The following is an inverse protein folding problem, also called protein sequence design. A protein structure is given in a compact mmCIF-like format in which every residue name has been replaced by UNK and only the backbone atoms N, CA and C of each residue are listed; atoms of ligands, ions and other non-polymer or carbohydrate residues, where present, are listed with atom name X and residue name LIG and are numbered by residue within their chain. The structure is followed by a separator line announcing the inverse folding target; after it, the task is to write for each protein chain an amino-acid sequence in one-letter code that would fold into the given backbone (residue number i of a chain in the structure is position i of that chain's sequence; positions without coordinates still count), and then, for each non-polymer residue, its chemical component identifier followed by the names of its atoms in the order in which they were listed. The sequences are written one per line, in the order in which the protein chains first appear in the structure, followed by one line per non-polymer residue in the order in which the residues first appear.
data_IF_630136781229
#
_entry.id   IF_630136781229
#
_cell.length_a   1.000
_cell.length_b   1.000
_cell.length_c   1.000
_cell.angle_alpha   90.00
_cell.angle_beta   90.00
_cell.angle_gamma   90.00
#
_symmetry.space_group_name_H-M   'P 1'
#
loop_
_entity.id
_entity.type
_entity.pdbx_description
1 polymer ?
#
# COMPACT_ATOMS: atom_id res chain seq x y z
N UNK A 1 6.05 24.77 1.07
CA UNK A 1 4.61 24.40 1.54
C UNK A 1 5.06 23.14 2.62
N UNK A 2 5.51 21.80 2.81
CA UNK A 2 6.14 21.03 3.73
C UNK A 2 7.65 21.57 4.02
N UNK A 3 8.18 21.59 5.23
CA UNK A 3 9.73 21.59 5.20
C UNK A 3 9.92 21.42 6.13
N UNK A 4 11.25 20.51 6.47
CA UNK A 4 11.73 19.50 7.29
C UNK A 4 13.57 20.65 7.27
N UNK A 5 13.60 20.66 8.19
CA UNK A 5 15.14 21.16 8.63
C UNK A 5 16.23 20.44 10.10
N UNK A 6 16.64 19.81 9.59
CA UNK A 6 18.02 19.29 10.73
C UNK A 6 16.99 18.75 11.73
N UNK A 7 16.33 17.62 10.37
CA UNK A 7 15.08 16.69 11.92
C UNK A 7 16.07 15.00 11.88
N UNK A 8 16.04 15.24 13.19
CA UNK A 8 16.68 14.21 13.47
C UNK A 8 15.37 12.95 14.68
N UNK A 9 15.42 11.81 14.57
CA UNK A 9 14.43 10.86 15.57
C UNK A 9 14.55 9.93 16.07
N UNK A 10 14.89 9.45 16.86
CA UNK A 10 14.85 7.98 17.41
C UNK A 10 13.35 7.35 18.27
N UNK A 11 12.54 6.58 18.08
CA UNK A 11 11.53 5.91 19.33
C UNK A 11 11.98 5.94 20.63
N UNK A 12 13.04 5.39 21.11
CA UNK A 12 13.22 6.09 22.69
C UNK A 12 14.50 6.33 22.79
N UNK A 13 14.76 6.49 23.58
CA UNK A 13 16.52 7.15 24.57
C UNK A 13 16.73 5.98 24.38
N UNK A 14 18.06 6.05 23.59
CA UNK A 14 19.12 5.08 23.10
C UNK A 14 18.99 4.02 22.37
N UNK A 15 17.90 4.20 21.82
CA UNK A 15 17.70 3.45 20.60
C UNK A 15 18.74 3.86 19.21
N UNK A 16 18.77 3.14 17.94
CA UNK A 16 19.19 3.61 17.10
C UNK A 16 18.75 4.42 16.39
N UNK A 17 19.24 5.78 15.89
CA UNK A 17 18.24 7.16 14.90
C UNK A 17 17.86 6.37 13.79
N UNK A 18 16.23 7.01 13.50
CA UNK A 18 15.75 5.85 12.97
C UNK A 18 16.09 7.06 11.25
N UNK A 19 15.99 8.67 11.67
CA UNK A 19 16.66 9.39 10.76
C UNK A 19 17.19 10.44 11.52
N UNK A 20 18.22 10.98 10.67
CA UNK A 20 18.90 11.66 11.26
C UNK A 20 19.60 12.44 9.94
N UNK A 21 19.47 14.08 10.21
CA UNK A 21 19.73 15.51 9.48
C UNK A 21 18.76 15.29 7.89
N UNK A 22 17.54 15.23 8.45
CA UNK A 22 16.74 15.53 7.35
C UNK A 22 16.44 16.70 7.06
N UNK A 23 16.80 17.25 5.83
CA UNK A 23 16.74 18.06 4.87
C UNK A 23 15.46 18.21 3.51
N UNK A 24 14.47 18.24 4.01
CA UNK A 24 13.13 17.82 2.72
C UNK A 24 12.40 19.13 2.86
N UNK A 25 12.16 19.59 1.39
CA UNK A 25 11.38 20.66 0.92
C UNK A 25 10.68 19.82 -0.36
N UNK A 26 9.11 20.02 -0.10
CA UNK A 26 8.16 19.63 -1.32
C UNK A 26 7.05 21.41 -1.03
N UNK A 27 7.21 21.27 -2.11
CA UNK A 27 6.28 22.00 -2.94
C UNK A 27 4.72 21.94 -3.44
N UNK A 28 4.20 22.73 -3.13
CA UNK A 28 2.47 22.21 -3.53
C UNK A 28 2.41 22.02 -4.45
N UNK A 29 1.52 20.81 -4.59
CA UNK A 29 1.00 20.12 -5.99
C UNK A 29 1.82 19.40 -6.72
N UNK A 30 3.45 19.23 -5.74
CA UNK A 30 4.33 18.37 -6.35
C UNK A 30 3.79 16.83 -5.71
N UNK A 31 3.69 15.71 -6.66
CA UNK A 31 4.01 13.98 -6.40
C UNK A 31 5.44 13.49 -5.92
N UNK A 32 5.74 13.40 -4.61
CA UNK A 32 6.95 12.93 -4.34
C UNK A 32 6.91 11.48 -3.59
N UNK A 33 7.97 11.00 -4.08
CA UNK A 33 8.40 9.34 -4.10
C UNK A 33 9.68 9.54 -3.16
N UNK A 34 9.02 8.70 -2.05
CA UNK A 34 10.22 8.22 -0.61
C UNK A 34 10.41 6.98 -0.86
N UNK A 35 11.74 6.66 -1.16
CA UNK A 35 12.41 5.27 -1.87
C UNK A 35 13.83 4.50 -0.67
N UNK A 36 13.86 3.37 -0.68
CA UNK A 36 14.81 3.79 -0.03
C UNK A 36 14.07 1.76 0.24
N UNK A 37 15.31 1.14 1.24
CA UNK A 37 15.48 -0.10 1.44
C UNK A 37 14.50 -0.08 2.76
N UNK A 38 13.87 -1.44 3.35
CA UNK A 38 12.92 -1.50 4.24
C UNK A 38 13.28 -0.92 5.70
N UNK A 39 12.86 -0.15 6.56
CA UNK A 39 13.66 0.17 7.85
C UNK A 39 14.48 1.62 7.72
N UNK A 40 14.59 1.89 6.15
CA UNK A 40 15.60 3.50 6.32
C UNK A 40 14.94 5.07 6.60
N UNK A 41 13.59 4.31 7.71
CA UNK A 41 13.06 5.74 8.00
C UNK A 41 12.00 6.35 7.11
N UNK A 42 11.46 6.13 5.51
CA UNK A 42 10.15 6.73 5.05
C UNK A 42 8.92 6.68 6.04
N UNK A 43 8.30 5.55 6.52
CA UNK A 43 7.30 5.65 7.34
C UNK A 43 7.16 6.36 8.80
N UNK A 44 8.28 7.31 9.18
CA UNK A 44 8.75 7.51 10.07
C UNK A 44 8.94 8.90 9.66
N UNK A 45 9.17 9.36 8.36
CA UNK A 45 9.11 10.84 7.62
C UNK A 45 7.34 10.81 7.46
N UNK A 46 6.89 10.31 7.19
CA UNK A 46 5.64 10.21 6.63
C UNK A 46 5.13 10.55 8.16
N UNK A 47 4.71 9.94 8.98
CA UNK A 47 4.17 10.10 10.38
C UNK A 47 4.83 11.44 11.35
N UNK A 48 5.64 12.42 10.47
CA UNK A 48 5.91 13.33 11.07
C UNK A 48 5.01 14.32 10.41
N UNK A 49 5.07 13.87 8.76
CA UNK A 49 4.20 14.99 7.87
C UNK A 49 2.49 14.81 8.83
N UNK A 50 1.92 13.83 9.15
CA UNK A 50 1.08 13.51 9.19
C UNK A 50 0.20 13.82 10.85
N UNK A 51 1.31 14.44 11.47
CA UNK A 51 1.71 14.88 12.90
C UNK A 51 1.60 13.87 13.86
N UNK A 52 1.54 12.31 13.53
CA UNK A 52 1.44 11.06 14.54
C UNK A 52 3.00 11.19 15.62
N UNK A 53 4.04 11.95 14.76
CA UNK A 53 4.50 12.70 15.37
C UNK A 53 5.00 13.80 15.52
N UNK A 54 5.13 14.43 16.38
CA UNK A 54 5.07 13.53 18.22
C UNK A 54 3.99 14.20 18.70
N UNK A 55 2.80 13.78 18.30
CA UNK A 55 1.17 14.11 18.69
C UNK A 55 1.07 12.88 19.84
N UNK A 56 1.20 11.51 18.64
CA UNK A 56 0.86 10.13 19.31
C UNK A 56 1.69 9.46 19.26
N UNK A 57 2.90 9.52 18.73
CA UNK A 57 4.25 8.95 18.88
C UNK A 57 5.11 9.31 19.94
N UNK A 58 5.58 9.31 20.79
CA UNK A 58 6.80 9.91 22.17
C UNK A 58 8.09 9.22 20.97
N UNK A 59 9.19 10.14 20.98
CA UNK A 59 10.66 9.75 21.18
C UNK A 59 11.42 10.95 21.16
N UNK A 60 12.89 11.19 20.63
CA UNK A 60 13.83 11.99 20.80
C UNK A 60 14.20 12.94 19.52
N UNK A 61 13.31 13.49 19.49
CA UNK A 61 12.69 14.24 18.12
C UNK A 61 13.65 15.82 18.53
N UNK A 62 14.36 16.34 17.59
CA UNK A 62 15.45 16.80 17.09
C UNK A 62 14.61 18.23 15.95
N UNK A 63 14.86 19.33 15.45
CA UNK A 63 14.59 19.83 14.21
C UNK A 63 13.15 20.58 14.29
N UNK A 64 12.98 21.01 12.58
CA UNK A 64 11.88 21.57 12.78
C UNK A 64 11.08 21.12 11.67
N UNK A 65 9.32 20.54 11.30
CA UNK A 65 8.86 19.96 10.30
C UNK A 65 7.89 20.74 10.25
N UNK A 66 7.26 21.73 9.28
CA UNK A 66 6.23 22.78 8.97
C UNK A 66 5.82 22.70 7.69
N UNK A 67 3.94 22.76 7.73
CA UNK A 67 3.27 22.79 6.76
C UNK A 67 2.51 23.97 7.00
N UNK A 68 3.20 24.61 5.66
CA UNK A 68 2.60 25.85 4.96
C UNK A 68 3.10 27.07 6.41
N UNK A 69 4.29 26.81 6.70
CA UNK A 69 5.03 27.44 7.45
C UNK A 69 4.74 27.40 9.23
N UNK A 70 3.43 26.62 9.49
CA UNK A 70 3.63 26.32 11.28
C UNK A 70 4.08 25.24 11.16
N UNK A 71 4.39 25.16 12.35
CA UNK A 71 5.21 23.61 13.31
C UNK A 71 4.02 22.79 13.05
N UNK A 72 4.64 21.95 12.98
CA UNK A 72 3.94 20.22 12.97
C UNK A 72 3.36 20.50 14.65
N UNK A 73 4.33 20.89 15.24
CA UNK A 73 4.62 20.45 17.06
C UNK A 73 3.48 21.47 17.83
N UNK A 74 3.06 22.90 17.04
CA UNK A 74 2.34 23.75 17.48
C UNK A 74 0.76 23.61 16.73
N UNK A 75 0.69 22.78 15.70
CA UNK A 75 -0.69 22.40 15.27
C UNK A 75 -1.21 21.75 16.32
N UNK A 76 -2.73 21.27 16.41
CA UNK A 76 -3.44 21.04 16.41
C UNK A 76 -3.81 19.75 15.72
N UNK A 77 -3.88 18.50 16.57
CA UNK A 77 -4.03 17.09 15.72
C UNK A 77 -5.19 17.67 14.40
N UNK A 78 -6.27 18.10 14.95
CA UNK A 78 -7.64 18.02 13.59
C UNK A 78 -7.07 19.39 12.66
N UNK A 79 -6.09 20.21 13.34
CA UNK A 79 -5.67 21.41 12.02
C UNK A 79 -4.87 20.65 11.07
N UNK A 80 -3.92 19.42 11.23
CA UNK A 80 -3.34 18.50 10.59
C UNK A 80 -4.26 18.05 9.74
N UNK A 81 -5.23 17.22 10.45
CA UNK A 81 -5.98 16.02 9.43
C UNK A 81 -7.08 17.08 8.64
N UNK A 82 -7.27 18.64 8.69
CA UNK A 82 -7.49 18.88 7.68
C UNK A 82 -6.80 19.47 6.38
N UNK A 83 -5.72 18.86 7.18
CA UNK A 83 -4.70 19.78 5.98
C UNK A 83 -4.04 18.50 4.77
N UNK A 84 -3.91 17.60 6.13
CA UNK A 84 -2.73 16.40 5.45
C UNK A 84 -3.60 14.64 5.43
N UNK A 85 -4.61 14.23 4.59
CA UNK A 85 -4.96 12.75 4.22
C UNK A 85 -3.85 11.99 4.38
N UNK A 86 -3.90 10.69 5.25
CA UNK A 86 -3.64 10.16 4.93
C UNK A 86 -3.96 8.54 5.10
N UNK A 87 -2.88 7.85 3.75
CA UNK A 87 -3.26 6.28 3.83
C UNK A 87 -2.80 5.17 4.41
N UNK A 88 -2.59 4.54 5.11
CA UNK A 88 -1.56 3.47 6.03
C UNK A 88 -1.31 2.39 5.12
N UNK A 89 -0.08 1.68 5.35
CA UNK A 89 -0.17 0.70 4.81
C UNK A 89 -0.98 -0.39 5.24
N UNK A 90 -1.73 -1.29 6.21
CA UNK A 90 -2.74 -1.82 6.81
C UNK A 90 -4.52 -0.89 6.90
N UNK A 91 -5.26 -1.09 5.16
CA UNK A 91 -6.14 -0.29 5.56
C UNK A 91 -7.36 -0.94 6.51
N UNK A 92 -6.91 -1.89 6.82
CA UNK A 92 -7.91 -2.14 8.54
C UNK A 92 -7.85 -1.81 9.91
N UNK A 93 -6.46 -0.89 9.98
CA UNK A 93 -6.52 0.02 10.94
C UNK A 93 -7.00 0.91 11.33
N UNK A 94 -7.11 1.33 9.74
CA UNK A 94 -7.82 2.99 9.53
C UNK A 94 -9.73 2.73 9.50
N UNK A 95 -10.26 1.91 9.56
CA UNK A 95 -11.48 1.44 9.50
C UNK A 95 -11.78 1.88 11.12
N UNK A 96 -13.23 2.35 11.26
CA UNK A 96 -13.84 2.46 12.51
C UNK A 96 -15.86 2.07 12.24
N UNK A 97 -15.68 1.80 11.04
CA UNK A 97 -17.21 2.13 10.63
C UNK A 97 -17.65 -0.15 9.93
N UNK A 98 -18.33 -0.31 10.20
CA UNK A 98 -19.08 -1.67 10.04
C UNK A 98 -19.23 -1.80 8.49
N UNK A 99 -19.51 -0.58 7.65
CA UNK A 99 -19.80 -0.06 6.39
C UNK A 99 -19.35 0.48 5.65
N UNK A 100 -18.86 0.50 4.34
CA UNK A 100 -18.79 1.36 3.45
C UNK A 100 -19.02 2.79 3.47
N UNK A 101 -20.35 3.02 3.51
CA UNK A 101 -21.26 4.22 3.24
C UNK A 101 -20.85 5.30 4.89
N UNK A 102 -20.91 4.73 5.88
CA UNK A 102 -20.19 4.97 7.17
C UNK A 102 -18.42 5.40 6.91
N UNK A 103 -18.26 4.52 6.44
CA UNK A 103 -16.67 4.52 6.26
C UNK A 103 -16.45 5.73 5.49
N UNK A 104 -16.86 6.32 4.12
CA UNK A 104 -17.14 7.11 3.61
C UNK A 104 -16.84 8.96 4.41
N UNK A 105 -18.61 8.76 5.08
CA UNK A 105 -19.13 9.94 5.89
C UNK A 105 -18.18 10.43 7.32
N UNK A 106 -17.22 9.20 7.89
CA UNK A 106 -16.35 9.52 9.05
C UNK A 106 -15.73 10.62 9.23
N UNK A 107 -14.88 10.75 8.02
CA UNK A 107 -14.00 11.94 7.91
C UNK A 107 -14.88 13.48 8.05
N UNK A 108 -15.76 13.37 7.17
CA UNK A 108 -16.61 14.23 7.34
C UNK A 108 -17.99 14.86 8.46
N UNK A 109 -18.23 14.16 9.07
CA UNK A 109 -18.76 13.95 10.58
C UNK A 109 -17.81 14.08 11.53
N UNK A 110 -16.65 13.89 11.35
CA UNK A 110 -15.86 14.44 12.58
C UNK A 110 -15.58 16.01 12.18
N UNK A 111 -15.48 16.32 10.76
CA UNK A 111 -14.93 17.98 10.35
C UNK A 111 -16.29 18.77 10.73
N UNK A 112 -17.58 17.98 11.82
CA UNK A 112 -18.97 18.97 11.53
C UNK A 112 -19.27 19.41 10.43
N UNK A 113 -19.57 18.53 9.07
CA UNK A 113 -20.03 18.86 7.92
C UNK A 113 -21.42 18.65 7.85
N UNK A 114 -22.24 19.48 7.80
CA UNK A 114 -23.66 19.04 7.58
C UNK A 114 -23.75 18.04 6.70
N UNK A 115 -25.34 17.63 7.43
CA UNK A 115 -25.51 15.64 7.04
C UNK A 115 -26.32 16.20 5.43
N UNK A 116 -27.09 17.08 4.74
CA UNK A 116 -27.09 17.20 3.77
C UNK A 116 -25.93 17.14 2.90
N UNK A 117 -25.25 18.06 3.43
CA UNK A 117 -23.54 17.93 2.52
C UNK A 117 -22.68 17.00 2.78
N UNK A 118 -22.75 15.96 3.57
CA UNK A 118 -21.95 14.97 3.58
C UNK A 118 -22.64 13.85 2.62
N UNK A 119 -23.70 13.51 2.74
CA UNK A 119 -24.43 12.24 1.96
C UNK A 119 -23.90 13.10 -0.09
N UNK A 120 -24.16 14.23 -0.38
CA UNK A 120 -23.74 14.86 -1.62
C UNK A 120 -22.20 14.49 -1.94
N UNK A 121 -21.37 14.90 -0.90
CA UNK A 121 -19.60 14.66 -1.28
C UNK A 121 -19.34 13.06 -1.25
N UNK A 122 -20.39 12.07 -0.64
CA UNK A 122 -20.11 11.21 -0.33
C UNK A 122 -20.27 10.43 -1.63
N UNK A 123 -21.75 11.09 -2.43
CA UNK A 123 -21.81 10.64 -3.53
C UNK A 123 -21.19 11.18 -4.42
N UNK A 124 -20.56 12.49 -4.74
CA UNK A 124 -19.53 12.35 -5.65
C UNK A 124 -18.39 11.77 -5.51
N UNK A 125 -17.80 11.48 -3.92
CA UNK A 125 -16.39 10.31 -4.09
C UNK A 125 -16.82 9.07 -4.98
N UNK A 126 -18.22 8.68 -4.77
CA UNK A 126 -18.35 7.40 -5.20
C UNK A 126 -18.50 7.50 -6.86
N UNK A 127 -18.92 8.12 -7.51
CA UNK A 127 -19.10 8.86 -8.65
C UNK A 127 -17.49 8.74 -9.25
N UNK A 128 -16.45 9.93 -8.75
CA UNK A 128 -15.88 10.24 -9.03
C UNK A 128 -14.14 9.14 -9.32
N UNK A 129 -14.74 8.70 -8.17
CA UNK A 129 -13.85 7.32 -7.80
C UNK A 129 -14.18 6.44 -8.72
N UNK A 130 -16.07 6.44 -9.44
CA UNK A 130 -15.98 4.99 -9.91
C UNK A 130 -15.94 3.53 -8.99
N UNK A 131 -16.10 4.03 -7.55
CA UNK A 131 -16.55 2.70 -6.46
C UNK A 131 -18.16 2.35 -6.04
N UNK A 132 -18.85 2.53 -7.31
CA UNK A 132 -20.34 2.39 -7.00
C UNK A 132 -20.67 0.91 -6.52
N UNK A 133 -19.75 -0.18 -6.82
CA UNK A 133 -19.29 -1.53 -6.16
C UNK A 133 -19.00 -1.80 -4.97
N UNK A 134 -18.52 -0.61 -4.17
CA UNK A 134 -18.36 -0.91 -2.74
C UNK A 134 -19.54 0.09 -2.15
N UNK A 135 -20.53 0.34 -2.48
CA UNK A 135 -21.73 1.11 -1.72
C UNK A 135 -22.58 0.21 -0.81
N UNK A 136 -22.88 0.45 0.35
CA UNK A 136 -23.89 -0.34 1.43
C UNK A 136 -23.06 -1.80 1.73
N UNK A 137 -21.63 -1.73 1.44
CA UNK A 137 -20.79 -3.29 1.97
C UNK A 137 -20.29 -3.33 3.01
N UNK A 138 -20.53 -4.78 3.27
CA UNK A 138 -19.50 -4.39 4.87
C UNK A 138 -18.50 -4.36 4.66
N UNK A 139 -17.65 -3.65 5.40
CA UNK A 139 -16.14 -3.62 5.60
C UNK A 139 -14.85 -5.39 5.76
N UNK A 140 -15.80 -6.02 6.71
CA UNK A 140 -14.76 -6.99 6.85
C UNK A 140 -15.14 -8.26 5.41
N UNK A 141 -16.15 -7.88 4.61
CA UNK A 141 -16.28 -8.52 3.63
C UNK A 141 -15.19 -8.33 2.55
N UNK A 142 -14.92 -6.61 2.03
CA UNK A 142 -14.12 -6.65 1.12
C UNK A 142 -12.62 -6.96 1.29
N UNK A 143 -12.51 -7.82 -0.13
CA UNK A 143 -11.05 -7.90 -0.60
C UNK A 143 -9.70 -7.02 0.12
N UNK A 144 -8.73 -7.19 0.39
CA UNK A 144 -7.93 -6.24 0.61
C UNK A 144 -7.43 -5.33 0.09
N UNK A 145 -7.68 -5.68 -1.78
CA UNK A 145 -7.58 -4.22 -2.74
C UNK A 145 -9.10 -3.60 -2.62
N UNK A 146 -10.50 -3.97 -2.32
CA UNK A 146 -11.57 -2.96 -2.00
C UNK A 146 -11.36 -2.34 -0.91
N UNK A 147 -10.49 -3.00 0.35
CA UNK A 147 -10.30 -2.05 1.53
C UNK A 147 -9.05 -1.17 1.01
N UNK A 148 -8.42 -1.34 0.09
CA UNK A 148 -7.53 -0.26 0.07
C UNK A 148 -7.92 0.78 -0.80
N UNK A 149 -8.55 0.54 -1.53
CA UNK A 149 -9.50 1.51 -2.59
C UNK A 149 -10.72 2.30 -1.22
N UNK A 150 -11.29 2.18 -0.64
CA UNK A 150 -12.08 2.13 0.95
C UNK A 150 -11.44 3.23 1.08
N UNK A 151 -10.00 2.86 1.77
CA UNK A 151 -9.41 4.21 2.58
C UNK A 151 -8.78 4.91 1.90
N UNK A 152 -8.56 5.07 0.33
CA UNK A 152 -8.01 6.30 -0.23
C UNK A 152 -9.19 7.12 -0.49
N UNK A 153 -10.48 6.15 -0.45
CA UNK A 153 -11.83 7.25 -1.21
C UNK A 153 -12.38 7.72 0.22
N UNK A 154 -12.13 7.36 1.92
CA UNK A 154 -12.44 8.00 2.83
C UNK A 154 -11.99 8.78 3.07
N UNK A 155 -10.60 9.03 2.65
CA UNK A 155 -9.66 10.29 2.90
C UNK A 155 -9.90 11.20 1.94
N UNK A 156 -10.35 10.75 0.43
CA UNK A 156 -10.33 11.70 -0.65
C UNK A 156 -12.01 12.44 -0.49
N UNK A 157 -12.26 12.38 0.37
CA UNK A 157 -13.88 12.66 0.24
C UNK A 157 -13.79 13.79 1.58
N UNK A 158 -12.73 13.74 2.39
CA UNK A 158 -12.65 14.99 2.94
C UNK A 158 -11.47 15.99 2.41
N UNK A 159 -10.81 15.62 0.87
CA UNK A 159 -10.98 16.29 0.11
C UNK A 159 -9.33 17.78 0.79
N UNK A 160 -8.90 16.74 1.58
CA UNK A 160 -7.13 17.59 2.12
C UNK A 160 -6.26 18.12 1.04
N UNK A 161 -5.54 19.09 0.88
CA UNK A 161 -4.81 19.47 0.60
C UNK A 161 -3.54 18.59 0.12
N UNK A 162 -2.97 18.03 1.19
CA UNK A 162 -1.97 16.95 1.45
C UNK A 162 -2.63 15.45 1.23
N UNK A 163 -1.90 15.10 0.62
CA UNK A 163 -2.13 13.36 0.40
C UNK A 163 -0.78 12.35 1.05
N UNK A 164 -0.72 11.48 2.08
CA UNK A 164 0.21 10.98 2.36
C UNK A 164 0.03 9.78 2.53
N UNK A 165 1.38 8.90 2.08
CA UNK A 165 0.55 7.24 1.64
C UNK A 165 1.73 6.11 1.59
N UNK A 166 1.44 5.52 2.55
CA UNK A 166 2.36 4.82 3.44
C UNK A 166 2.50 2.93 2.73
N UNK A 167 3.30 2.70 1.64
CA UNK A 167 3.67 1.71 0.92
C UNK A 167 1.93 1.12 0.61
N UNK A 168 1.15 1.52 -0.03
CA UNK A 168 -0.03 1.41 -0.31
C UNK A 168 -1.04 0.37 -1.02
N UNK A 169 0.52 -0.20 -1.99
CA UNK A 169 0.02 -1.13 -2.95
C UNK A 169 0.15 -2.95 -2.61
N UNK A 170 1.27 -2.76 -0.82
CA UNK A 170 1.41 -3.79 -0.46
C UNK A 170 0.66 -5.19 -0.47
N UNK A 171 -0.50 -5.01 -0.51
CA UNK A 171 -1.32 -5.62 -0.14
C UNK A 171 -2.87 -5.76 -1.13
N UNK A 172 -2.66 -5.21 -2.07
CA UNK A 172 -3.03 -5.44 -3.45
C UNK A 172 -2.85 -6.22 -4.93
N UNK A 173 -3.70 -6.62 -5.74
CA UNK A 173 -3.24 -7.32 -6.47
C UNK A 173 -3.40 -6.39 -8.08
N UNK A 174 -2.96 -6.74 -9.01
CA UNK A 174 -2.60 -5.88 -10.53
C UNK A 174 -3.83 -4.96 -10.69
N UNK A 175 -4.65 -5.47 -10.39
CA UNK A 175 -6.46 -4.71 -10.98
C UNK A 175 -6.61 -3.45 -10.05
N UNK A 176 -6.01 -3.89 -8.69
CA UNK A 176 -6.14 -3.02 -7.55
C UNK A 176 -5.04 -1.52 -7.42
N UNK A 177 -3.93 -2.27 -8.32
CA UNK A 177 -3.03 -1.25 -8.54
C UNK A 177 -2.81 -0.33 -9.54
N UNK A 178 -3.73 -0.60 -10.73
CA UNK A 178 -4.36 -0.21 -11.85
C UNK A 178 -5.58 0.78 -11.40
N UNK A 179 -6.28 0.59 -10.21
CA UNK A 179 -6.95 1.44 -9.90
C UNK A 179 -6.37 2.56 -9.42
N UNK A 180 -5.77 1.47 -7.85
CA UNK A 180 -4.97 3.01 -7.04
C UNK A 180 -4.08 4.13 -7.86
N UNK A 181 -3.73 3.54 -8.97
CA UNK A 181 -2.74 4.40 -10.24
C UNK A 181 -3.96 5.50 -10.83
N UNK A 182 -5.25 5.09 -11.26
CA UNK A 182 -6.32 5.72 -11.86
C UNK A 182 -6.44 7.33 -10.51
N UNK A 183 -6.26 7.12 -8.81
CA UNK A 183 -7.08 7.57 -8.23
C UNK A 183 -5.69 8.77 -7.67
N UNK A 184 -4.57 8.48 -8.02
CA UNK A 184 -3.34 8.90 -8.19
C UNK A 184 -3.32 10.20 -9.25
N UNK A 185 -3.46 9.71 -10.09
CA UNK A 185 -3.82 10.45 -11.84
C UNK A 185 -4.81 11.63 -11.19
N UNK A 186 -5.70 11.48 -10.82
CA UNK A 186 -6.69 12.59 -10.84
C UNK A 186 -6.29 13.19 -9.44
N UNK A 187 -5.57 12.74 -8.18
CA UNK A 187 -5.41 13.68 -7.71
C UNK A 187 -4.32 14.64 -8.08
N UNK A 188 -3.43 13.96 -8.82
CA UNK A 188 -2.10 15.35 -9.29
C UNK A 188 -2.82 16.04 -10.29
N UNK A 189 -3.90 15.39 -11.00
CA UNK A 189 -4.59 16.27 -12.22
C UNK A 189 -5.78 17.48 -11.26
N UNK A 190 -5.82 17.49 -10.09
CA UNK A 190 -6.45 18.24 -9.06
C UNK A 190 -5.70 18.98 -8.41
N UNK A 191 -4.01 19.26 -8.55
CA UNK A 191 -2.96 20.11 -8.09
C UNK A 191 -2.52 19.67 -6.67
N UNK A 192 -3.22 18.25 -6.05
CA UNK A 192 -3.32 17.77 -4.75
C UNK A 192 -1.22 17.90 -4.42
N UNK A 193 -0.97 17.90 -3.54
CA UNK A 193 0.34 17.49 -3.12
C UNK A 193 0.35 16.16 -2.54
N UNK A 194 1.49 15.14 -2.90
CA UNK A 194 1.04 13.19 -2.91
C UNK A 194 2.51 13.44 -2.28
N UNK A 195 2.70 12.88 -1.61
CA UNK A 195 3.91 11.96 -0.80
C UNK A 195 3.85 10.52 -0.43
N UNK A 196 4.82 9.83 -0.97
CA UNK A 196 3.77 8.43 -1.14
C UNK A 196 4.84 7.22 -0.87
N UNK A 197 5.11 6.92 -0.07
CA UNK A 197 6.48 5.27 0.31
C UNK A 197 5.87 4.87 -0.42
N UNK A 198 7.14 3.48 -1.51
CA UNK A 198 6.48 2.74 -2.11
C UNK A 198 7.63 1.88 -2.55
N UNK A 199 7.31 0.40 -2.45
CA UNK A 199 8.55 -0.44 -2.81
C UNK A 199 7.99 -0.97 -4.57
N UNK A 200 6.78 -1.01 -5.18
CA UNK A 200 6.21 -1.22 -6.27
C UNK A 200 6.32 0.14 -7.09
N UNK A 201 7.71 0.35 -7.92
CA UNK A 201 8.15 1.59 -8.23
C UNK A 201 6.86 1.46 -10.08
N UNK A 202 6.93 0.36 -10.52
CA UNK A 202 6.81 0.65 -11.98
C UNK A 202 5.24 1.30 -12.48
N UNK A 203 4.50 1.12 -11.47
CA UNK A 203 3.22 2.25 -11.80
C UNK A 203 3.21 4.03 -11.02
N UNK A 204 4.33 4.10 -11.14
CA UNK A 204 4.40 5.69 -10.70
C UNK A 204 5.53 6.81 -11.07
N UNK A 205 6.66 6.01 -11.82
CA UNK A 205 7.90 6.41 -12.07
C UNK A 205 7.41 7.80 -13.08
N UNK A 206 6.86 7.49 -14.16
CA UNK A 206 5.90 8.69 -15.00
C UNK A 206 4.68 9.61 -14.16
N UNK A 207 4.49 9.36 -12.70
CA UNK A 207 3.62 10.33 -12.06
C UNK A 207 4.54 10.99 -11.42
N UNK A 208 5.79 10.82 -11.09
CA UNK A 208 6.21 11.12 -9.62
C UNK A 208 7.32 12.98 -10.13
N UNK A 209 7.22 13.85 -9.55
CA UNK A 209 7.79 15.03 -9.98
C UNK A 209 9.46 14.80 -9.42
N UNK A 210 9.42 14.65 -8.30
CA UNK A 210 10.69 14.31 -7.15
C UNK A 210 10.52 12.38 -6.50
N UNK A 211 11.63 12.33 -6.62
CA UNK A 211 12.31 10.98 -5.71
C UNK A 211 13.37 11.27 -4.76
N UNK A 212 13.03 11.23 -3.66
CA UNK A 212 14.00 11.09 -2.16
C UNK A 212 14.15 9.70 -2.10
N UNK A 213 16.02 9.37 -2.27
CA UNK A 213 16.03 8.48 -1.49
C UNK A 213 16.62 8.28 -0.29
N UNK A 214 16.29 7.30 0.07
CA UNK A 214 16.51 7.25 1.81
C UNK A 214 17.64 6.16 1.81
N UNK A 215 19.00 6.03 2.44
CA UNK A 215 19.32 5.21 3.14
C UNK A 215 20.18 5.66 4.79
N UNK A 216 19.93 4.66 5.63
CA UNK A 216 20.19 4.46 6.86
C UNK A 216 19.38 5.42 7.60
N UNK A 217 18.35 6.46 7.83
CA UNK A 217 17.69 7.72 7.95
C UNK A 217 18.15 8.62 7.71
N UNK A 218 18.76 8.21 6.44
CA UNK A 218 19.27 10.12 5.65
C UNK A 218 18.94 9.94 4.27
N UNK A 219 18.55 11.18 3.94
CA UNK A 219 18.76 11.62 2.50
C UNK A 219 19.89 11.57 1.38
N UNK A 220 20.07 10.84 0.75
CA UNK A 220 21.03 10.22 -0.07
C UNK A 220 21.11 11.13 -1.25
N UNK A 221 20.14 11.22 -2.00
CA UNK A 221 19.78 11.88 -3.05
C UNK A 221 18.26 11.97 -3.48
N UNK A 222 18.20 13.44 -4.03
CA UNK A 222 17.11 13.71 -4.32
C UNK A 222 17.16 13.88 -5.78
N UNK A 223 16.22 13.20 -6.64
CA UNK A 223 15.81 13.02 -8.08
C UNK A 223 15.05 13.81 -8.51
N UNK A 224 14.68 14.77 -9.67
CA UNK A 224 13.67 14.81 -10.22
C UNK A 224 13.38 13.64 -11.14
N UNK A 225 12.44 13.55 -11.78
CA UNK A 225 11.11 12.52 -12.31
C UNK A 225 12.42 11.77 -13.48
N UNK A 226 12.96 13.18 -14.24
CA UNK A 226 13.52 12.52 -15.42
C UNK A 226 15.34 11.75 -14.93
N UNK A 227 15.68 12.45 -13.84
CA UNK A 227 17.23 11.72 -13.48
C UNK A 227 16.74 10.44 -12.83
N UNK A 228 15.52 10.00 -12.22
CA UNK A 228 15.04 9.47 -11.48
C UNK A 228 15.01 7.81 -12.80
N UNK A 229 13.71 8.35 -13.29
CA UNK A 229 13.90 7.47 -14.71
C UNK A 229 15.00 6.73 -15.70
N UNK A 230 15.93 7.58 -15.81
CA UNK A 230 17.18 7.47 -16.08
C UNK A 230 17.83 6.16 -15.47
N UNK A 231 18.16 6.24 -14.26
CA UNK A 231 18.73 5.08 -13.25
C UNK A 231 18.64 4.08 -13.66
N UNK A 232 20.35 3.41 -14.10
CA UNK A 232 20.59 2.22 -15.15
C UNK A 232 20.12 0.85 -14.14
N UNK A 233 19.82 -0.37 -14.34
CA UNK A 233 19.70 -1.43 -13.52
C UNK A 233 20.86 -1.55 -12.80
N UNK A 234 22.05 -1.91 -12.99
CA UNK A 234 22.79 -1.49 -12.04
C UNK A 234 22.76 -0.72 -10.66
N UNK A 235 22.83 0.46 -10.77
CA UNK A 235 22.62 1.76 -9.71
C UNK A 235 21.28 1.42 -9.21
N UNK A 236 19.79 0.90 -9.81
CA UNK A 236 18.67 0.44 -9.41
C UNK A 236 19.36 -0.53 -8.74
N UNK A 237 19.88 -1.61 -8.40
CA UNK A 237 20.02 -2.82 -7.69
C UNK A 237 21.01 -2.93 -6.57
N UNK A 238 21.70 -1.71 -6.83
CA UNK A 238 22.71 -1.22 -5.64
C UNK A 238 21.70 -0.83 -4.70
N UNK A 239 20.73 0.11 -4.83
CA UNK A 239 19.91 1.47 -4.48
C UNK A 239 18.71 -0.01 -3.63
N UNK A 240 18.99 -1.07 -3.53
CA UNK A 240 18.06 -1.85 -3.62
C UNK A 240 16.44 -1.48 -4.31
N UNK A 241 16.26 -1.34 -5.04
CA UNK A 241 15.46 -0.34 -6.02
C UNK A 241 14.58 -1.50 -6.71
N UNK A 242 13.44 -1.83 -6.55
CA UNK A 242 12.32 -2.66 -7.51
C UNK A 242 12.73 -1.89 -9.04
N UNK A 243 11.97 -2.77 -9.94
CA UNK A 243 12.17 -2.48 -11.57
C UNK A 243 11.14 -1.81 -11.70
N UNK A 244 11.44 -0.72 -12.61
CA UNK A 244 10.60 0.44 -13.14
C UNK A 244 9.64 0.43 -14.19
N UNK A 245 9.56 -1.25 -14.76
CA UNK A 245 8.74 -1.55 -15.77
C UNK A 245 8.30 -3.25 -15.48
N UNK A 246 7.62 -3.49 -15.81
CA UNK A 246 6.77 -4.91 -15.56
C UNK A 246 8.06 -5.94 -16.32
N UNK A 247 8.27 -5.13 -17.22
CA UNK A 247 8.88 -6.44 -18.59
C UNK A 247 10.49 -6.19 -18.10
N UNK A 248 10.96 -5.64 -16.95
CA UNK A 248 12.37 -5.30 -16.08
C UNK A 248 13.03 -6.73 -15.69
N UNK A 249 13.34 -7.60 -16.84
CA UNK A 249 14.62 -8.82 -16.66
C UNK A 249 14.26 -9.64 -15.77
N UNK A 250 13.35 -10.64 -16.07
CA UNK A 250 13.10 -12.20 -15.95
C UNK A 250 14.27 -12.85 -16.70
N UNK A 251 15.69 -12.53 -16.26
CA UNK A 251 16.50 -13.74 -17.03
C UNK A 251 15.68 -15.08 -16.81
N UNK A 252 15.20 -15.47 -17.42
CA UNK A 252 14.91 -16.69 -17.33
C UNK A 252 16.30 -17.86 -17.23
N UNK A 253 16.21 -18.26 -16.17
CA UNK A 253 16.99 -19.01 -15.42
C UNK A 253 16.35 -20.49 -16.02
N UNK A 254 16.82 -21.36 -17.71
CA UNK A 254 16.95 -22.65 -18.00
C UNK A 254 16.64 -23.40 -16.56
N UNK A 255 14.79 -23.78 -16.66
CA UNK A 255 14.48 -24.69 -16.25
C UNK A 255 15.58 -26.09 -15.60
N UNK A 256 15.90 -26.46 -14.33
CA UNK A 256 16.52 -27.79 -13.76
C UNK A 256 15.57 -28.77 -14.11
N UNK A 257 15.80 -29.89 -15.75
CA UNK A 257 14.95 -30.74 -15.57
C UNK A 257 15.71 -31.59 -14.83
N UNK A 258 14.45 -31.79 -14.04
CA UNK A 258 14.50 -32.92 -12.89
C UNK A 258 13.79 -34.26 -13.07
N UNK A 259 13.90 -35.63 -12.82
CA UNK A 259 13.30 -36.52 -13.21
C UNK A 259 11.81 -36.14 -13.20
N UNK A 260 10.87 -36.68 -13.94
CA UNK A 260 9.23 -36.81 -13.32
C UNK A 260 9.24 -37.75 -12.53
N UNK A 261 9.40 -37.66 -11.29
CA UNK A 261 8.06 -38.65 -10.75
C UNK A 261 6.56 -37.75 -9.49
N UNK A 262 5.87 -37.63 -9.84
CA UNK A 262 5.02 -36.77 -9.71
C UNK A 262 4.57 -37.68 -8.05
N UNK A 263 5.53 -36.51 -7.31
CA UNK A 263 5.25 -36.88 -5.72
C UNK A 263 4.15 -36.01 -5.04
N UNK A 264 3.60 -35.43 -5.52
CA UNK A 264 2.49 -34.12 -5.40
C UNK A 264 1.45 -34.36 -5.88
N UNK A 265 0.38 -34.85 -6.07
CA UNK A 265 -0.44 -34.63 -6.93
C UNK A 265 -2.04 -34.46 -6.27
N UNK A 266 -2.44 -33.30 -6.76
CA UNK A 266 -4.22 -32.72 -6.06
C UNK A 266 -5.26 -33.33 -7.28
N UNK A 267 -6.17 -33.99 -7.08
CA UNK A 267 -6.72 -34.59 -8.13
C UNK A 267 -8.52 -33.99 -7.97
N UNK A 268 -9.19 -33.26 -9.16
CA UNK A 268 -10.38 -33.05 -9.03
C UNK A 268 -10.89 -32.07 -7.23
N UNK A 269 -10.06 -31.36 -6.81
CA UNK A 269 -10.25 -30.84 -5.97
C UNK A 269 -11.45 -30.04 -6.07
N UNK A 270 -12.26 -30.20 -5.14
CA UNK A 270 -13.63 -28.77 -4.95
C UNK A 270 -13.49 -28.36 -3.47
N UNK A 271 -13.86 -27.34 -3.14
CA UNK A 271 -13.84 -26.38 -2.21
C UNK A 271 -15.26 -25.79 -1.94
N UNK A 272 -15.95 -25.87 -1.22
CA UNK A 272 -16.68 -24.65 -0.91
C UNK A 272 -17.04 -23.82 0.82
N UNK A 273 -17.11 -22.73 0.38
CA UNK A 273 -17.75 -22.06 1.93
C UNK A 273 -19.34 -21.65 2.21
N UNK A 274 -19.57 -22.00 2.78
CA UNK A 274 -20.80 -22.07 3.09
C UNK A 274 -22.03 -22.45 1.63
N UNK A 275 -22.68 -21.39 0.90
CA UNK A 275 -22.61 -21.96 -0.70
C UNK A 275 -21.94 -21.23 -1.65
N UNK A 276 -20.79 -20.89 -1.49
CA UNK A 276 -19.85 -20.35 -2.51
C UNK A 276 -18.92 -21.57 -2.79
N UNK A 277 -18.78 -21.80 -4.29
CA UNK A 277 -18.15 -22.39 -4.88
C UNK A 277 -16.86 -21.52 -4.99
N UNK A 278 -15.51 -22.09 -4.22
CA UNK A 278 -14.20 -21.42 -3.79
C UNK A 278 -13.05 -22.02 -4.78
N UNK A 279 -13.40 -23.44 -5.02
CA UNK A 279 -12.25 -24.33 -5.77
C UNK A 279 -13.18 -25.03 -6.29
N UNK A 280 -12.77 -25.42 -7.64
CA UNK A 280 -13.77 -26.17 -8.48
C UNK A 280 -12.67 -26.76 -9.59
N UNK A 281 -12.78 -28.20 -9.71
CA UNK A 281 -12.09 -29.01 -10.31
C UNK A 281 -10.87 -29.10 -10.64
N UNK A 282 -9.56 -28.27 -8.78
CA UNK A 282 -8.69 -28.19 -8.82
C UNK A 282 -7.43 -29.80 -9.52
N UNK A 283 -6.96 -29.85 -10.52
CA UNK A 283 -5.73 -30.98 -10.57
C UNK A 283 -4.29 -29.94 -10.48
N UNK A 284 -3.83 -30.48 -9.63
CA UNK A 284 -1.79 -29.64 -9.85
C UNK A 284 -1.00 -30.88 -9.30
N UNK A 285 0.03 -31.01 -10.01
CA UNK A 285 1.24 -32.09 -9.66
C UNK A 285 2.05 -31.49 -9.27
N UNK A 286 3.17 -31.94 -8.68
CA UNK A 286 4.90 -31.77 -8.47
C UNK A 286 5.59 -32.67 -8.41
N UNK A 287 6.83 -32.20 -8.58
CA UNK A 287 7.80 -33.03 -8.86
C UNK A 287 8.66 -32.49 -7.14
N UNK A 288 9.46 -32.96 -6.62
CA UNK A 288 10.14 -32.57 -5.75
C UNK A 288 11.86 -31.93 -6.32
N UNK A 289 11.45 -30.59 -5.22
CA UNK A 289 12.09 -30.01 -5.50
C UNK A 289 11.66 -28.58 -6.76
N UNK A 290 10.35 -28.80 -7.15
CA UNK A 290 9.73 -28.04 -8.12
C UNK A 290 9.40 -26.50 -7.01
N UNK A 291 9.34 -25.89 -7.61
CA UNK A 291 8.87 -24.18 -7.17
C UNK A 291 7.57 -23.93 -7.81
N UNK A 292 6.37 -24.42 -6.99
CA UNK A 292 5.28 -23.96 -7.84
C UNK A 292 4.45 -22.25 -7.49
N UNK A 293 4.62 -21.76 -8.09
CA UNK A 293 3.62 -20.51 -8.16
C UNK A 293 2.23 -20.31 -8.25
N UNK A 294 1.74 -20.34 -7.26
CA UNK A 294 0.13 -19.82 -7.48
C UNK A 294 -0.59 -18.32 -7.47
N UNK A 295 -1.41 -17.92 -8.70
CA UNK A 295 -1.26 -16.77 -9.48
C UNK A 295 -2.65 -16.43 -9.43
N UNK A 296 -3.09 -15.56 -9.22
CA UNK A 296 -4.40 -14.78 -10.02
C UNK A 296 -4.72 -13.71 -8.62
N UNK A 297 -5.94 -13.49 -9.47
CA UNK A 297 -6.56 -12.12 -8.46
C UNK A 297 -6.85 -12.30 -6.86
N UNK A 298 -7.50 -11.27 -5.84
CA UNK A 298 -7.57 -11.68 -4.47
C UNK A 298 -8.83 -12.19 -4.55
N UNK A 299 -9.07 -12.66 -3.76
CA UNK A 299 -10.64 -13.52 -3.77
C UNK A 299 -10.81 -14.52 -4.69
N UNK A 300 -10.26 -14.96 -5.18
CA UNK A 300 -10.01 -16.43 -5.96
C UNK A 300 -9.49 -18.00 -5.54
N UNK A 301 -9.24 -17.54 -4.13
CA UNK A 301 -9.18 -19.11 -3.19
C UNK A 301 -7.34 -19.52 -3.14
N UNK A 302 -6.35 -18.65 -3.99
CA UNK A 302 -5.48 -19.16 -3.47
C UNK A 302 -4.96 -19.64 -2.02
N UNK A 303 -5.51 -18.70 -0.98
CA UNK A 303 -5.03 -18.90 0.33
C UNK A 303 -6.24 -20.05 0.56
N UNK A 304 -7.11 -20.08 0.32
CA UNK A 304 -7.90 -21.94 0.21
C UNK A 304 -7.40 -22.96 -0.14
N UNK A 305 -6.21 -22.95 -1.04
CA UNK A 305 -5.84 -23.79 -1.78
C UNK A 305 -4.88 -24.14 -0.52
N UNK A 306 -4.48 -23.51 -0.16
CA UNK A 306 -3.26 -23.18 0.36
C UNK A 306 -3.39 -23.46 1.87
N UNK A 307 -4.48 -23.72 2.68
CA UNK A 307 -4.90 -24.32 3.67
C UNK A 307 -4.93 -25.28 3.66
N UNK A 308 -6.26 -25.81 2.35
CA UNK A 308 -5.95 -27.36 2.20
C UNK A 308 -4.91 -28.00 2.10
N UNK A 309 -4.22 -27.55 1.21
CA UNK A 309 -2.46 -28.35 1.13
C UNK A 309 -2.02 -28.46 2.19
N UNK A 310 -1.96 -27.14 3.56
CA UNK A 310 -1.42 -27.74 4.99
C UNK A 310 -2.34 -28.40 5.55
N UNK A 311 -3.64 -28.70 5.85
CA UNK A 311 -4.53 -29.76 6.30
C UNK A 311 -5.49 -28.81 7.48
N UNK A 312 -5.44 -27.68 6.84
CA UNK A 312 -6.20 -26.56 7.83
C UNK A 312 -7.57 -26.65 7.31
N UNK A 313 -7.89 -26.73 6.13
CA UNK A 313 -9.11 -27.19 5.78
C UNK A 313 -9.49 -28.77 5.48
N UNK A 314 -10.63 -28.88 5.19
CA UNK A 314 -10.89 -30.26 4.93
C UNK A 314 -11.81 -29.77 3.31
N UNK A 315 -11.43 -30.58 2.34
CA UNK A 315 -11.88 -30.39 0.90
C UNK A 315 -12.99 -31.35 0.83
N UNK A 316 -14.11 -30.33 0.03
CA UNK A 316 -15.56 -31.09 -0.19
C UNK A 316 -15.33 -32.19 -1.02
N UNK A 317 -14.71 -32.76 -2.00
CA UNK A 317 -14.38 -33.87 -2.66
C UNK A 317 -12.46 -33.67 -3.61
N UNK A 318 -12.73 -34.51 -3.98
CA UNK A 318 -11.32 -34.87 -4.58
C UNK A 318 -10.25 -35.32 -4.03
N UNK A 319 -9.00 -35.46 -4.25
CA UNK A 319 -8.20 -35.97 -3.42
C UNK A 319 -6.53 -35.38 -3.78
N UNK A 320 -5.87 -35.68 -2.81
CA UNK A 320 -4.52 -35.07 -2.25
C UNK A 320 -3.25 -36.06 -2.05
N UNK A 321 -2.90 -36.18 -2.54
CA UNK A 321 -1.37 -37.51 -2.56
C UNK A 321 -0.07 -37.03 -2.20
N UNK A 322 0.65 -37.45 -1.99
CA UNK A 322 1.96 -37.39 -1.27
C UNK A 322 2.52 -38.80 -1.56
N UNK A 323 3.68 -38.99 -2.26
CA UNK A 323 4.19 -40.40 -2.71
C UNK A 323 3.46 -41.75 -2.69
N UNK A 324 2.15 -41.61 -3.43
CA UNK A 324 1.34 -42.12 -4.00
C UNK A 324 0.26 -42.54 -2.51
N UNK A 325 0.62 -42.02 -1.81
CA UNK A 325 -0.22 -42.06 -0.38
C UNK A 325 -0.89 -40.54 -0.06
N UNK A 326 -2.86 -41.55 0.47
CA UNK A 326 -3.71 -40.20 0.41
C UNK A 326 -3.12 -39.15 1.80
N UNK A 327 -3.46 -37.90 1.74
CA UNK A 327 -3.01 -37.33 2.61
C UNK A 327 -4.53 -36.56 3.24
#
# INVERSE_FOLDING_TARGET
MIEMRKVFFSYKAGDEIQVSDLNIEIKAGEFVLLCGKSGCGKTTILKMINGLIPHAIEGNYQGKVTIYNKSVREMETFEIAEKVGSIFQNPKTQFFNLDSDGELSFGLENMGIEPCLIKAKVQNTINELDIENLKNRNVFELSGGEKQILAVASVYATNPEIYVFDEPSANIDECGIEKMREMLIKLKEQGKTIIISEHRLYFLVDLIDKAIYLEDGKVKHIFSNTEFSLIDNKMRKGMGLRAFTKKDNIDFVNPIEFHKTDEFVISNLNYRNNHKCVLKNMNISANKGDIIAITGKNGQGKTTLMKIICGLLKENAGTISYNGSLY
#
